data_IF_602668900828
#
_entry.id   IF_602668900828
#
_cell.length_a   1.000
_cell.length_b   1.000
_cell.length_c   1.000
_cell.angle_alpha   90.00
_cell.angle_beta   90.00
_cell.angle_gamma   90.00
#
_symmetry.space_group_name_H-M   'P 1'
#
loop_
_entity.id
_entity.type
_entity.pdbx_description
1 polymer ?
#
# COMPACT_ATOMS: atom_id res chain seq x y z
N UNK A 1 -2.38 13.34 -23.71
CA UNK A 1 -3.09 13.68 -23.33
C UNK A 1 -3.51 13.54 -21.92
N UNK A 2 -3.09 13.36 -21.25
CA UNK A 2 -3.18 13.16 -19.58
C UNK A 2 -2.66 14.82 -19.23
N UNK A 3 -1.55 15.01 -19.82
CA UNK A 3 -0.49 16.33 -19.58
C UNK A 3 -1.61 17.27 -20.03
N UNK A 4 -2.41 17.27 -21.17
CA UNK A 4 -3.36 18.10 -21.10
C UNK A 4 -4.35 18.71 -20.22
N UNK A 5 -4.53 17.45 -19.69
CA UNK A 5 -6.02 17.34 -19.07
C UNK A 5 -5.75 17.71 -17.62
N UNK A 6 -4.25 17.27 -17.09
CA UNK A 6 -3.72 18.04 -15.79
C UNK A 6 -3.81 20.02 -15.62
N UNK A 7 -3.48 20.52 -16.88
CA UNK A 7 -3.10 21.81 -17.01
C UNK A 7 -4.76 22.13 -17.04
N UNK A 8 -5.42 21.66 -17.77
CA UNK A 8 -6.94 21.92 -17.53
C UNK A 8 -7.89 21.98 -16.69
N UNK A 9 -7.75 21.05 -16.17
CA UNK A 9 -8.21 20.60 -14.22
C UNK A 9 -7.79 21.78 -13.15
N UNK A 10 -6.31 22.27 -13.30
CA UNK A 10 -5.73 22.91 -12.65
C UNK A 10 -6.22 24.53 -12.96
N UNK A 11 -6.78 24.71 -14.43
CA UNK A 11 -7.09 26.01 -14.89
C UNK A 11 -8.45 26.35 -14.29
N UNK A 12 -9.35 25.12 -14.22
CA UNK A 12 -10.86 25.18 -13.77
C UNK A 12 -11.12 26.36 -12.37
N UNK A 13 -11.97 27.14 -12.52
CA UNK A 13 -12.02 28.05 -11.25
C UNK A 13 -11.00 29.18 -10.89
N UNK A 14 -10.05 29.71 -11.78
CA UNK A 14 -9.07 30.67 -11.32
C UNK A 14 -9.25 31.81 -12.61
N UNK A 15 -9.52 32.95 -12.39
CA UNK A 15 -9.28 33.86 -13.17
C UNK A 15 -8.33 34.23 -13.78
N UNK A 16 -7.92 34.09 -15.24
CA UNK A 16 -6.38 33.73 -15.94
C UNK A 16 -6.28 34.84 -15.38
N UNK A 17 -4.85 34.14 -14.34
CA UNK A 17 -3.68 35.47 -14.26
C UNK A 17 -3.07 34.57 -15.19
N UNK A 18 -2.18 35.39 -16.29
CA UNK A 18 -1.33 35.35 -17.46
C UNK A 18 -0.11 35.47 -16.74
N UNK A 19 0.71 34.75 -16.36
CA UNK A 19 2.10 34.39 -16.08
C UNK A 19 2.70 32.72 -15.34
N UNK A 20 3.32 32.22 -15.86
CA UNK A 20 3.97 30.78 -15.61
C UNK A 20 3.36 29.33 -16.16
N UNK A 21 3.44 29.30 -18.10
CA UNK A 21 3.21 28.27 -17.74
C UNK A 21 4.01 26.88 -17.05
N UNK A 22 3.55 26.66 -15.75
CA UNK A 22 4.11 25.40 -14.89
C UNK A 22 3.72 23.67 -15.94
N UNK A 23 4.28 23.77 -16.88
CA UNK A 23 4.30 22.58 -17.68
C UNK A 23 4.33 21.09 -16.84
N UNK A 24 3.54 20.91 -17.07
CA UNK A 24 3.57 19.54 -16.46
C UNK A 24 3.53 18.27 -17.59
N UNK A 25 4.89 17.86 -17.22
CA UNK A 25 5.45 16.62 -18.11
C UNK A 25 5.25 15.23 -17.22
N UNK A 26 4.16 14.38 -18.78
CA UNK A 26 3.97 13.19 -18.21
C UNK A 26 4.77 12.30 -18.90
N UNK A 27 5.18 11.23 -18.04
CA UNK A 27 5.83 10.08 -18.57
C UNK A 27 5.33 9.02 -18.15
N UNK A 28 4.62 7.89 -19.19
CA UNK A 28 4.71 6.56 -18.80
C UNK A 28 5.45 5.44 -19.53
N UNK A 29 5.97 4.51 -18.51
CA UNK A 29 6.74 3.25 -18.82
C UNK A 29 5.69 1.84 -18.86
N UNK A 30 6.20 0.45 -18.68
CA UNK A 30 5.74 -0.52 -18.54
C UNK A 30 7.29 -0.42 -17.76
N UNK A 31 7.11 -1.41 -16.66
CA UNK A 31 7.68 -2.31 -15.43
C UNK A 31 7.75 -3.34 -15.34
N UNK A 32 8.36 -4.63 -16.32
CA UNK A 32 8.56 -5.90 -16.14
C UNK A 32 8.75 -6.49 -15.00
N UNK A 33 9.76 -5.39 -14.62
CA UNK A 33 10.45 -5.98 -13.12
C UNK A 33 9.60 -6.25 -12.14
N UNK A 34 8.60 -6.04 -12.24
CA UNK A 34 6.97 -5.68 -11.04
C UNK A 34 6.65 -7.09 -11.11
N UNK A 35 6.65 -8.07 -12.32
CA UNK A 35 5.87 -9.22 -12.63
C UNK A 35 5.98 -10.45 -11.02
N UNK A 36 5.49 -11.00 -10.95
CA UNK A 36 5.27 -12.21 -9.76
C UNK A 36 5.69 -13.41 -10.46
N UNK A 37 5.01 -13.90 -11.65
CA UNK A 37 5.09 -14.92 -12.89
C UNK A 37 5.17 -14.10 -14.40
N UNK A 38 5.56 -15.25 -15.02
CA UNK A 38 5.59 -14.91 -16.51
C UNK A 38 4.27 -14.53 -17.05
N UNK A 39 3.22 -14.53 -16.61
CA UNK A 39 2.03 -14.94 -16.95
C UNK A 39 1.12 -13.47 -16.46
N UNK A 40 1.91 -12.76 -15.38
CA UNK A 40 1.47 -11.15 -14.80
C UNK A 40 1.88 -10.62 -16.26
N UNK A 41 0.80 -9.32 -16.48
CA UNK A 41 1.10 -8.24 -16.89
C UNK A 41 2.05 -7.32 -16.24
N UNK A 42 2.81 -6.72 -17.48
CA UNK A 42 3.83 -5.60 -17.26
C UNK A 42 3.01 -4.72 -16.11
N UNK A 43 3.29 -4.09 -15.11
CA UNK A 43 3.20 -3.10 -14.54
C UNK A 43 3.33 -1.74 -14.93
N UNK A 44 2.51 -0.79 -14.74
CA UNK A 44 2.30 0.54 -15.74
C UNK A 44 3.22 1.56 -14.47
N UNK A 45 4.50 2.00 -15.37
CA UNK A 45 4.54 3.54 -14.50
C UNK A 45 3.81 4.77 -15.03
N UNK A 46 3.55 5.30 -14.24
CA UNK A 46 2.77 7.00 -14.94
C UNK A 46 3.93 7.72 -13.50
N UNK A 47 3.99 8.82 -14.08
CA UNK A 47 5.40 9.94 -13.51
C UNK A 47 5.08 11.28 -13.70
N UNK A 48 4.76 12.45 -12.82
CA UNK A 48 4.38 13.56 -13.55
C UNK A 48 5.72 14.47 -12.90
N UNK A 49 6.09 15.22 -13.44
CA UNK A 49 7.30 16.19 -13.73
C UNK A 49 7.10 17.49 -13.83
N UNK A 50 7.18 18.38 -12.73
CA UNK A 50 7.27 20.05 -13.06
C UNK A 50 8.73 20.17 -13.22
N UNK A 51 8.19 20.83 -14.67
CA UNK A 51 9.37 21.61 -15.34
C UNK A 51 9.69 23.70 -14.61
N UNK A 52 11.04 23.19 -13.85
CA UNK A 52 10.96 24.96 -13.19
C UNK A 52 11.55 26.03 -14.32
N UNK A 53 10.83 27.00 -13.76
CA UNK A 53 11.44 28.09 -15.19
C UNK A 53 12.82 28.99 -14.68
N UNK A 54 13.14 28.61 -12.99
CA UNK A 54 14.39 28.91 -13.05
C UNK A 54 15.73 29.15 -13.74
N UNK A 55 15.60 29.20 -14.68
CA UNK A 55 17.06 28.85 -16.21
C UNK A 55 16.80 27.90 -16.94
N UNK A 56 17.17 28.91 -18.55
CA UNK A 56 17.03 27.88 -19.55
C UNK A 56 18.30 26.58 -19.49
N UNK A 57 19.46 26.47 -18.54
CA UNK A 57 20.53 26.19 -18.90
C UNK A 57 20.67 24.94 -17.62
N UNK A 58 19.39 24.51 -16.71
CA UNK A 58 19.35 23.12 -16.02
C UNK A 58 18.03 22.89 -16.27
N UNK A 59 17.65 22.21 -17.08
CA UNK A 59 16.23 21.58 -16.96
C UNK A 59 16.30 20.28 -16.44
N UNK A 60 16.04 20.98 -14.45
CA UNK A 60 15.92 19.71 -13.77
C UNK A 60 14.14 19.64 -13.67
N UNK A 61 14.05 18.48 -14.43
CA UNK A 61 12.55 18.09 -14.15
C UNK A 61 12.52 17.25 -12.55
N UNK A 62 11.74 17.87 -11.43
CA UNK A 62 11.58 17.52 -10.55
C UNK A 62 10.11 16.61 -10.64
N UNK A 63 10.32 15.29 -9.80
CA UNK A 63 9.33 14.36 -10.02
C UNK A 63 8.53 14.65 -8.72
N UNK A 64 6.93 15.46 -8.99
CA UNK A 64 6.00 15.57 -8.11
C UNK A 64 5.33 14.46 -7.75
N UNK A 65 4.77 13.48 -8.54
CA UNK A 65 3.99 12.59 -8.46
C UNK A 65 4.10 11.22 -8.95
N UNK A 66 3.98 10.11 -8.85
CA UNK A 66 4.16 8.80 -9.43
C UNK A 66 2.83 7.91 -8.96
N UNK A 67 3.09 7.30 -10.04
CA UNK A 67 1.92 6.11 -9.64
C UNK A 67 1.65 5.09 -10.74
N UNK A 68 1.65 3.40 -10.01
CA UNK A 68 2.05 2.41 -10.90
C UNK A 68 0.94 1.44 -10.62
N UNK A 69 0.52 0.69 -11.61
CA UNK A 69 -0.41 -0.07 -11.53
C UNK A 69 0.32 -1.54 -11.84
N UNK A 70 -0.27 -1.93 -11.06
CA UNK A 70 0.03 -3.95 -10.49
C UNK A 70 -1.07 -4.79 -10.54
N UNK A 71 -0.08 -6.09 -11.19
CA UNK A 71 -0.74 -7.46 -10.77
C UNK A 71 0.36 -8.44 -10.26
N UNK A 72 0.42 -8.64 -9.57
CA UNK A 72 1.16 -9.62 -8.90
C UNK A 72 0.70 -10.91 -8.47
N UNK A 73 1.02 -12.35 -9.06
CA UNK A 73 0.53 -13.83 -8.92
C UNK A 73 -1.05 -13.29 -9.15
N UNK A 74 -1.24 -12.65 -10.05
CA UNK A 74 -2.97 -12.63 -10.10
C UNK A 74 -3.70 -13.64 -11.56
N UNK A 75 -2.63 -14.99 -11.42
CA UNK A 75 -3.22 -15.94 -12.33
C UNK A 75 -4.29 -16.34 -12.14
N UNK A 76 -5.56 -16.73 -11.12
CA UNK A 76 -6.30 -16.79 -10.97
C UNK A 76 -7.61 -16.31 -11.27
N UNK A 77 -6.84 -14.82 -11.28
CA UNK A 77 -8.41 -13.66 -11.96
C UNK A 77 -7.63 -13.70 -13.72
N UNK A 78 -6.78 -13.95 -13.98
CA UNK A 78 -6.15 -13.86 -15.49
C UNK A 78 -7.40 -15.01 -16.09
N UNK A 79 -7.45 -16.28 -15.50
CA UNK A 79 -7.68 -17.29 -16.01
C UNK A 79 -9.67 -16.72 -16.63
N UNK A 80 -10.14 -16.17 -16.07
CA UNK A 80 -11.10 -15.67 -15.96
C UNK A 80 -11.50 -14.74 -16.91
N UNK A 81 -10.65 -14.14 -17.46
CA UNK A 81 -10.82 -12.57 -18.28
C UNK A 81 -10.98 -12.89 -20.05
N UNK A 82 -11.43 -12.07 -20.22
CA UNK A 82 -11.41 -11.66 -22.13
C UNK A 82 -9.75 -11.84 -22.41
N UNK A 83 -10.07 -12.31 -23.22
CA UNK A 83 -8.39 -12.07 -24.21
C UNK A 83 -7.43 -10.82 -24.34
N UNK A 84 -8.39 -9.55 -24.41
CA UNK A 84 -8.17 -8.42 -24.83
C UNK A 84 -8.62 -7.04 -23.41
N UNK A 85 -8.39 -7.95 -22.06
CA UNK A 85 -8.33 -7.35 -20.99
C UNK A 85 -7.40 -7.35 -20.22
N UNK A 86 -7.23 -6.18 -19.84
CA UNK A 86 -5.33 -6.49 -18.81
C UNK A 86 -6.27 -6.11 -17.33
N UNK A 87 -5.95 -6.48 -16.29
CA UNK A 87 -6.39 -6.19 -14.81
C UNK A 87 -5.34 -6.36 -14.18
N UNK A 88 -4.96 -4.82 -13.87
CA UNK A 88 -4.37 -4.18 -13.13
C UNK A 88 -4.95 -3.83 -11.93
N UNK A 89 -5.27 -4.31 -10.60
CA UNK A 89 -6.18 -4.13 -9.62
C UNK A 89 -5.56 -3.35 -8.98
N UNK A 90 -4.22 -3.39 -8.58
CA UNK A 90 -3.59 -2.41 -7.52
C UNK A 90 -3.38 -0.73 -8.18
N UNK A 91 -3.18 -0.27 -7.49
CA UNK A 91 -2.80 1.89 -8.09
C UNK A 91 -2.24 2.03 -6.89
N UNK A 92 -1.11 1.89 -6.73
CA UNK A 92 -0.52 2.69 -5.65
C UNK A 92 -0.10 3.97 -6.25
N UNK A 93 0.34 4.93 -5.18
CA UNK A 93 0.85 5.92 -5.51
C UNK A 93 1.69 6.88 -4.48
N UNK A 94 2.89 7.94 -4.85
CA UNK A 94 3.30 8.55 -4.08
C UNK A 94 2.99 9.82 -4.65
N UNK A 95 2.54 11.32 -3.97
CA UNK A 95 2.66 12.34 -4.41
C UNK A 95 0.81 12.75 -3.59
N UNK A 96 0.96 14.06 -3.60
CA UNK A 96 -0.07 14.84 -3.03
C UNK A 96 -1.63 14.36 -4.08
N UNK A 97 -2.27 13.90 -2.85
CA UNK A 97 -3.59 13.45 -3.13
C UNK A 97 -4.31 14.69 -4.71
N UNK A 98 -4.41 15.78 -4.53
CA UNK A 98 -5.23 16.81 -5.70
C UNK A 98 -4.56 16.06 -7.00
N UNK A 99 -3.42 15.66 -6.95
CA UNK A 99 -3.17 15.27 -8.04
C UNK A 99 -3.43 13.58 -8.69
N UNK A 100 -3.51 12.87 -7.57
CA UNK A 100 -4.41 11.63 -7.77
C UNK A 100 -5.56 11.56 -8.12
N UNK A 101 -6.30 12.86 -7.37
CA UNK A 101 -7.35 12.82 -7.89
C UNK A 101 -7.85 13.15 -8.90
N UNK A 102 -6.46 14.05 -9.69
CA UNK A 102 -7.02 14.41 -11.48
C UNK A 102 -6.76 13.23 -12.27
N UNK A 103 -5.63 12.56 -11.87
CA UNK A 103 -5.15 11.63 -12.57
C UNK A 103 -5.83 10.58 -12.58
N UNK A 104 -6.41 9.83 -11.52
CA UNK A 104 -7.58 8.75 -11.08
C UNK A 104 -8.75 9.53 -12.19
N UNK A 105 -9.10 10.68 -12.18
CA UNK A 105 -10.68 10.93 -12.61
C UNK A 105 -10.37 10.86 -14.04
N UNK A 106 -8.91 11.42 -14.89
CA UNK A 106 -8.60 10.88 -15.75
C UNK A 106 -8.36 9.32 -16.58
N UNK A 107 -8.08 8.75 -15.75
CA UNK A 107 -8.26 7.14 -16.17
C UNK A 107 -9.39 6.71 -16.05
N UNK A 108 -10.58 6.85 -15.44
CA UNK A 108 -11.91 6.58 -15.48
C UNK A 108 -12.56 7.04 -16.10
N UNK A 109 -12.22 8.40 -16.98
CA UNK A 109 -13.01 8.85 -18.17
C UNK A 109 -12.45 8.29 -19.31
N UNK A 110 -10.85 7.89 -19.55
CA UNK A 110 -10.24 7.16 -20.60
C UNK A 110 -10.84 5.99 -20.60
N UNK A 111 -10.74 5.17 -19.80
CA UNK A 111 -11.06 3.89 -19.40
C UNK A 111 -12.19 3.45 -18.84
N UNK A 112 -12.34 2.37 -19.06
CA UNK A 112 -13.50 1.97 -18.12
C UNK A 112 -13.09 1.22 -17.32
N UNK A 113 -12.84 1.71 -16.10
CA UNK A 113 -12.17 1.43 -14.93
C UNK A 113 -12.79 2.40 -13.62
N UNK A 114 -12.68 1.72 -12.58
CA UNK A 114 -12.72 2.73 -11.17
C UNK A 114 -11.79 2.77 -10.22
N UNK A 115 -11.41 3.52 -9.83
CA UNK A 115 -10.65 3.71 -8.23
C UNK A 115 -11.00 3.54 -6.82
N UNK A 116 -11.02 2.72 -6.10
CA UNK A 116 -11.58 2.59 -4.55
C UNK A 116 -10.29 2.60 -3.65
N UNK A 117 -10.29 3.36 -3.23
CA UNK A 117 -9.20 3.66 -1.48
C UNK A 117 -9.29 1.55 -1.11
N UNK A 118 -8.51 0.90 -1.10
CA UNK A 118 -8.05 -0.26 -0.58
C UNK A 118 -8.00 -0.31 0.87
N UNK A 119 -9.24 -1.18 1.38
CA UNK A 119 -9.44 -1.36 2.77
C UNK A 119 -9.10 -2.31 3.17
N UNK A 120 -7.99 -2.12 4.05
CA UNK A 120 -7.66 -3.39 5.00
C UNK A 120 -8.34 -4.08 6.57
N UNK A 121 -8.68 -5.17 6.53
CA UNK A 121 -10.28 -5.07 7.51
C UNK A 121 -8.60 -5.57 8.80
N UNK A 122 -9.08 -5.72 10.21
CA UNK A 122 -8.71 -5.73 11.48
C UNK A 122 -8.03 -7.65 10.84
N UNK A 123 -8.70 -7.91 10.40
CA UNK A 123 -8.05 -9.54 10.28
C UNK A 123 -7.08 -9.16 9.74
N UNK A 124 -6.98 -8.73 7.85
CA UNK A 124 -5.75 -9.02 7.32
C UNK A 124 -4.55 -8.30 7.82
N UNK A 125 -4.92 -7.26 8.52
CA UNK A 125 -3.93 -6.76 9.02
C UNK A 125 -3.31 -7.85 10.12
N UNK A 126 -4.07 -8.80 11.07
CA UNK A 126 -3.40 -9.72 11.43
C UNK A 126 -2.30 -10.79 11.15
N UNK A 127 -2.92 -11.07 9.77
CA UNK A 127 -2.23 -11.54 8.94
C UNK A 127 -1.24 -11.26 8.37
N UNK A 128 -0.73 -9.54 8.26
CA UNK A 128 -0.27 -8.73 8.13
C UNK A 128 1.28 -8.68 8.74
N UNK A 129 1.29 -8.95 9.89
CA UNK A 129 1.74 -9.09 11.18
C UNK A 129 2.20 -10.18 11.39
N UNK A 130 1.65 -11.76 11.36
CA UNK A 130 2.15 -12.47 11.53
C UNK A 130 3.24 -13.36 10.17
N UNK A 131 2.68 -12.80 9.07
CA UNK A 131 3.53 -13.11 7.54
C UNK A 131 4.85 -12.27 7.82
N UNK A 132 4.81 -11.11 8.00
CA UNK A 132 6.02 -10.15 8.05
C UNK A 132 6.48 -10.48 8.93
N UNK A 133 6.30 -10.82 10.38
CA UNK A 133 7.15 -11.47 11.73
C UNK A 133 7.95 -12.50 11.75
N UNK A 134 7.42 -13.19 10.20
CA UNK A 134 7.87 -14.72 9.94
C UNK A 134 9.32 -14.31 9.14
N UNK A 135 9.49 -13.28 8.78
CA UNK A 135 9.93 -12.92 7.79
C UNK A 135 11.77 -12.92 8.45
N UNK A 136 13.00 -13.43 7.56
CA UNK A 136 14.27 -12.65 7.62
C UNK A 136 14.90 -11.14 7.72
N UNK A 137 14.90 -10.62 8.89
CA UNK A 137 15.50 -9.60 8.57
C UNK A 137 16.59 -9.12 9.35
N UNK A 138 18.02 -8.20 9.16
CA UNK A 138 18.76 -7.90 9.54
C UNK A 138 18.84 -7.20 11.01
N UNK A 139 19.73 -7.25 11.60
CA UNK A 139 19.63 -7.32 13.15
C UNK A 139 19.81 -5.73 13.60
N UNK A 140 19.22 -4.64 12.63
CA UNK A 140 18.84 -3.23 12.80
C UNK A 140 17.45 -2.98 12.28
N UNK A 141 16.46 -3.75 13.03
CA UNK A 141 14.86 -3.86 12.49
C UNK A 141 14.69 -2.57 13.07
N UNK A 142 13.60 -1.89 12.59
CA UNK A 142 12.68 -1.29 13.32
C UNK A 142 11.74 -2.45 14.21
N UNK A 143 11.06 -1.51 15.54
CA UNK A 143 10.20 -2.34 16.12
C UNK A 143 8.81 -3.07 15.85
N UNK A 144 8.01 -4.14 15.82
CA UNK A 144 7.18 -4.17 15.60
C UNK A 144 5.80 -3.03 16.23
N UNK A 145 5.39 -2.89 15.53
CA UNK A 145 4.48 -1.57 15.78
C UNK A 145 3.02 -2.22 15.35
N UNK A 146 1.81 -2.40 16.61
CA UNK A 146 0.51 -2.93 16.56
C UNK A 146 -0.33 -1.32 16.82
N UNK A 147 -1.22 -0.98 16.08
CA UNK A 147 -1.70 0.51 16.44
C UNK A 147 -2.92 -0.14 16.56
N UNK A 148 -3.43 0.46 17.79
CA UNK A 148 -5.20 0.02 17.67
C UNK A 148 -5.96 1.56 17.89
N UNK A 149 -7.18 1.72 17.52
CA UNK A 149 -8.14 3.24 17.65
C UNK A 149 -9.46 2.64 18.47
N UNK A 150 -9.56 3.58 19.66
CA UNK A 150 -10.74 3.18 20.50
C UNK A 150 -11.86 3.40 20.30
N UNK A 151 -12.86 2.81 19.96
CA UNK A 151 -14.10 2.95 19.07
C UNK A 151 -15.02 3.66 20.49
N UNK A 152 -15.76 4.99 19.98
CA UNK A 152 -17.10 5.23 20.36
C UNK A 152 -16.45 6.09 21.83
N UNK A 153 -15.30 7.15 21.13
CA UNK A 153 -14.65 8.13 22.30
C UNK A 153 -15.47 9.11 21.57
N UNK A 154 -15.71 10.47 21.69
CA UNK A 154 -15.64 12.15 21.63
C UNK A 154 -14.28 12.44 21.04
N UNK A 155 -12.88 11.70 21.50
CA UNK A 155 -11.96 12.39 21.04
C UNK A 155 -11.38 11.17 20.61
N UNK A 156 -10.64 11.16 19.47
CA UNK A 156 -10.13 9.52 18.93
C UNK A 156 -9.01 9.35 19.93
N UNK A 157 -8.70 8.08 20.48
CA UNK A 157 -7.87 7.91 21.20
C UNK A 157 -7.17 5.96 20.67
N UNK A 158 -5.81 6.23 20.40
CA UNK A 158 -4.81 5.35 20.01
C UNK A 158 -3.71 4.93 20.40
N UNK A 159 -4.04 3.36 20.76
CA UNK A 159 -2.97 2.95 21.70
C UNK A 159 -2.18 2.18 20.36
N UNK A 160 -0.56 2.51 20.66
CA UNK A 160 0.34 1.77 20.20
C UNK A 160 1.23 0.78 21.07
N UNK A 161 1.34 -0.22 20.44
CA UNK A 161 1.95 -1.40 21.04
C UNK A 161 3.13 -1.70 20.26
N UNK A 162 4.15 -1.29 20.69
CA UNK A 162 5.28 -1.37 20.76
C UNK A 162 6.11 -2.49 20.56
N UNK A 163 6.77 -3.61 20.19
CA UNK A 163 7.18 -4.92 20.59
C UNK A 163 8.80 -5.43 19.63
N UNK A 164 9.97 -5.30 20.56
CA UNK A 164 11.07 -5.78 19.95
C UNK A 164 10.99 -6.88 18.56
N UNK A 165 11.64 -6.44 17.97
CA UNK A 165 11.34 -7.36 16.88
C UNK A 165 11.66 -9.09 16.63
N UNK A 166 12.76 -9.25 17.65
CA UNK A 166 13.30 -10.25 18.36
C UNK A 166 12.77 -10.79 19.45
N UNK A 167 11.95 -10.35 19.78
CA UNK A 167 10.97 -10.90 20.81
C UNK A 167 9.39 -11.10 19.73
N UNK A 168 9.08 -10.33 18.77
CA UNK A 168 7.71 -10.72 18.00
C UNK A 168 8.49 -12.30 17.08
N UNK A 169 9.53 -11.56 17.04
CA UNK A 169 10.08 -13.27 16.04
C UNK A 169 10.03 -14.63 17.01
N UNK A 170 11.06 -14.43 17.85
CA UNK A 170 10.98 -15.71 19.17
C UNK A 170 9.63 -15.89 19.36
N UNK A 171 8.27 -15.25 19.59
CA UNK A 171 7.35 -15.56 19.70
C UNK A 171 6.40 -16.41 18.50
N UNK A 172 6.55 -15.83 17.52
CA UNK A 172 6.28 -16.26 16.00
C UNK A 172 6.71 -17.82 16.03
N UNK A 173 8.08 -18.14 16.23
CA UNK A 173 9.13 -18.65 16.60
C UNK A 173 8.24 -20.08 16.95
N UNK A 174 7.80 -20.32 18.35
CA UNK A 174 7.28 -21.46 18.84
C UNK A 174 5.58 -21.31 18.67
N UNK A 175 5.02 -20.79 17.81
CA UNK A 175 3.62 -20.63 17.40
C UNK A 175 3.42 -21.63 16.18
N UNK A 176 4.51 -21.28 15.21
CA UNK A 176 4.26 -21.90 13.91
C UNK A 176 4.84 -23.10 13.67
N UNK A 177 3.88 -23.78 13.41
CA UNK A 177 4.10 -25.73 13.35
C UNK A 177 5.19 -26.13 12.34
N UNK A 178 4.68 -25.33 11.01
CA UNK A 178 5.33 -25.82 9.44
C UNK A 178 6.05 -24.49 9.02
N UNK A 179 7.62 -24.72 8.73
CA UNK A 179 8.16 -23.89 8.26
C UNK A 179 7.17 -23.22 6.57
N UNK A 180 6.45 -22.16 6.21
CA UNK A 180 6.07 -22.11 4.89
C UNK A 180 4.81 -22.02 4.55
N UNK A 181 4.48 -22.62 5.60
CA UNK A 181 2.80 -22.41 5.63
C UNK A 181 2.44 -21.83 6.82
N UNK A 182 1.04 -20.73 6.84
CA UNK A 182 0.76 -20.44 8.06
C UNK A 182 -0.74 -20.32 8.00
N UNK A 183 -1.43 -20.91 9.39
CA UNK A 183 -2.80 -21.25 9.24
C UNK A 183 -3.57 -19.75 10.07
N UNK A 184 -4.90 -19.77 9.89
CA UNK A 184 -5.81 -19.07 11.17
C UNK A 184 -5.58 -19.28 12.25
N UNK A 185 -5.16 -20.43 12.61
CA UNK A 185 -5.33 -21.06 14.33
C UNK A 185 -3.77 -20.57 14.55
N UNK A 186 -2.56 -20.63 13.76
CA UNK A 186 -1.11 -19.88 14.04
C UNK A 186 -0.99 -18.21 13.96
N UNK A 187 -1.77 -17.65 13.23
CA UNK A 187 -2.19 -16.29 13.61
C UNK A 187 -2.82 -15.81 14.73
N UNK A 188 -4.37 -16.19 15.24
CA UNK A 188 -4.92 -16.34 16.18
C UNK A 188 -3.87 -16.16 17.68
N UNK A 189 -3.45 -17.65 17.66
CA UNK A 189 -2.29 -18.11 18.69
C UNK A 189 -1.24 -16.68 18.75
N UNK A 190 -1.01 -16.02 17.92
CA UNK A 190 -0.13 -15.15 17.91
C UNK A 190 -0.64 -14.09 18.52
N UNK A 191 -1.71 -13.37 18.01
CA UNK A 191 -2.34 -12.19 18.15
C UNK A 191 -2.77 -11.98 19.46
N UNK A 192 -3.36 -13.42 19.90
CA UNK A 192 -4.04 -14.05 21.59
C UNK A 192 -2.65 -14.14 22.45
N UNK A 193 -1.53 -14.36 22.14
CA UNK A 193 -0.49 -14.14 23.00
C UNK A 193 0.22 -12.89 23.36
N UNK A 194 -0.20 -11.94 22.12
CA UNK A 194 0.46 -10.36 21.83
C UNK A 194 -0.42 -9.83 22.85
N UNK A 195 -1.80 -10.41 22.73
CA UNK A 195 -3.07 -9.39 23.62
C UNK A 195 -2.99 -9.67 24.79
N UNK A 196 -2.83 -10.72 25.33
CA UNK A 196 -2.89 -11.51 26.52
C UNK A 196 -1.37 -10.62 27.58
N UNK A 197 -0.49 -10.40 26.81
CA UNK A 197 0.94 -9.75 27.14
C UNK A 197 0.20 -8.39 27.34
N UNK A 198 -0.27 -7.90 26.46
CA UNK A 198 -0.57 -6.00 26.99
C UNK A 198 -1.40 -6.06 27.98
N UNK A 199 -2.50 -7.20 28.13
CA UNK A 199 -3.71 -7.32 29.08
C UNK A 199 -3.04 -7.54 30.34
N UNK A 200 -1.59 -8.29 30.66
CA UNK A 200 -1.62 -8.95 31.90
C UNK A 200 -0.74 -7.76 32.47
N UNK A 201 -0.06 -6.90 31.44
CA UNK A 201 0.62 -5.63 32.19
C UNK A 201 -0.27 -3.92 32.40
N UNK A 202 -1.04 -4.24 31.29
CA UNK A 202 -1.79 -2.34 31.45
C UNK A 202 -3.36 -2.78 31.71
N UNK A 203 -3.68 -3.88 32.12
CA UNK A 203 -5.17 -4.20 32.32
C UNK A 203 -6.18 -3.26 31.28
N UNK A 204 -5.68 -3.62 30.10
CA UNK A 204 -6.63 -3.02 28.81
C UNK A 204 -6.59 -4.48 27.85
N UNK A 205 -8.13 -4.74 27.50
CA UNK A 205 -8.15 -5.50 26.24
C UNK A 205 -8.26 -5.12 24.93
N UNK A 206 -6.98 -5.12 23.89
CA UNK A 206 -6.62 -5.06 22.30
C UNK A 206 -7.90 -5.24 22.00
N UNK A 207 -8.37 -6.75 22.43
CA UNK A 207 -9.18 -6.89 21.57
C UNK A 207 -10.71 -6.33 21.90
N UNK A 208 -10.74 -5.54 22.80
CA UNK A 208 -12.34 -4.07 22.80
C UNK A 208 -11.97 -3.19 21.86
N UNK A 209 -11.02 -3.19 21.08
CA UNK A 209 -10.14 -1.55 20.44
C UNK A 209 -10.07 -2.79 18.71
N UNK A 210 -9.93 -1.14 17.73
CA UNK A 210 -9.96 -1.97 16.61
C UNK A 210 -8.61 -1.68 16.13
N UNK A 211 -7.62 -2.70 15.75
CA UNK A 211 -6.17 -2.84 15.09
C UNK A 211 -6.84 -2.32 13.72
N UNK A 212 -5.84 -1.18 13.67
CA UNK A 212 -5.98 0.00 12.07
C UNK A 212 -4.70 0.09 12.01
N UNK A 213 -3.36 -0.40 12.26
CA UNK A 213 -2.42 -0.74 11.44
C UNK A 213 -0.94 -1.43 12.17
N UNK A 214 -0.27 -2.14 11.21
CA UNK A 214 0.92 -2.91 11.72
C UNK A 214 2.08 -2.16 10.89
N UNK A 215 2.84 -2.18 11.63
CA UNK A 215 4.38 -1.68 11.41
C UNK A 215 5.48 -2.60 11.61
N UNK A 216 5.81 -3.63 10.52
CA UNK A 216 7.31 -4.49 11.00
C UNK A 216 8.32 -3.64 10.17
N UNK A 217 9.73 -4.58 10.50
CA UNK A 217 10.98 -4.54 9.64
C UNK A 217 10.43 -4.47 8.24
N UNK A 218 9.46 -4.88 7.23
CA UNK A 218 9.37 -5.20 6.13
C UNK A 218 8.39 -4.13 5.52
N UNK A 219 7.36 -4.20 6.35
CA UNK A 219 6.82 -3.16 5.23
C UNK A 219 5.64 -2.62 7.17
N UNK A 220 4.86 -1.50 6.35
CA UNK A 220 3.74 -0.76 7.31
C UNK A 220 2.51 -0.92 7.01
N UNK A 221 1.28 -1.55 6.92
CA UNK A 221 0.25 -1.29 6.54
C UNK A 221 -0.84 -0.60 8.04
N UNK A 222 -1.67 0.26 6.85
CA UNK A 222 -3.13 0.97 7.56
C UNK A 222 -4.19 0.44 7.48
N UNK A 223 -5.11 0.65 8.02
CA UNK A 223 -6.84 0.00 7.50
C UNK A 223 -7.12 0.87 6.27
N UNK A 224 -6.51 1.98 5.83
CA UNK A 224 -7.25 2.76 4.74
C UNK A 224 -5.85 2.68 3.49
N UNK A 225 -5.82 1.53 3.59
CA UNK A 225 -5.16 1.44 2.11
C UNK A 225 -3.38 2.27 2.20
N UNK A 226 -2.95 2.99 3.22
CA UNK A 226 -1.42 3.22 3.34
C UNK A 226 -0.71 2.26 3.64
N UNK A 227 0.52 2.16 2.52
CA UNK A 227 1.25 1.12 2.52
C UNK A 227 2.82 1.75 2.35
N UNK A 228 3.85 1.30 3.35
CA UNK A 228 4.63 1.59 3.18
C UNK A 228 5.93 0.32 3.01
N UNK A 229 6.72 0.13 2.37
CA UNK A 229 7.41 -0.34 2.01
C UNK A 229 8.88 -0.24 2.51
N UNK A 230 9.72 -1.19 3.82
CA UNK A 230 10.82 -1.15 4.10
C UNK A 230 11.88 -1.83 4.26
N UNK A 231 11.59 -2.90 3.13
CA UNK A 231 12.65 -3.65 2.47
C UNK A 231 12.16 -4.04 1.09
N UNK A 232 13.25 -3.98 0.40
CA UNK A 232 12.70 -4.47 -0.88
C UNK A 232 13.02 -5.80 -1.42
N UNK A 233 13.65 -6.19 -0.86
CA UNK A 233 13.76 -7.96 -0.89
C UNK A 233 12.38 -8.81 -0.95
N UNK A 234 11.46 -8.07 0.17
CA UNK A 234 10.07 -8.80 0.90
C UNK A 234 9.01 -8.06 -1.01
N UNK A 235 9.39 -6.90 -1.26
CA UNK A 235 8.30 -5.94 -2.20
C UNK A 235 7.28 -7.14 -2.89
N UNK A 236 7.62 -7.74 -3.49
CA UNK A 236 7.04 -9.16 -4.50
C UNK A 236 6.11 -9.82 -3.64
N UNK A 237 6.38 -10.31 -2.62
CA UNK A 237 5.67 -10.87 -1.76
C UNK A 237 4.24 -9.95 -1.26
N UNK A 238 5.22 -8.95 -0.41
CA UNK A 238 4.05 -7.72 0.29
C UNK A 238 2.69 -7.52 -1.37
N UNK A 239 3.24 -7.37 -1.96
CA UNK A 239 2.53 -7.08 -3.47
C UNK A 239 1.90 -7.55 -4.00
N UNK A 240 2.13 -9.20 -3.74
CA UNK A 240 0.89 -10.36 -4.42
C UNK A 240 0.11 -10.68 -3.23
N UNK A 241 0.27 -10.37 -1.41
CA UNK A 241 -1.10 -10.12 -0.59
C UNK A 241 -1.62 -9.18 -0.69
N UNK A 242 -1.34 -7.74 -1.60
CA UNK A 242 -2.12 -6.50 -1.94
C UNK A 242 -2.76 -6.70 -2.97
N UNK A 243 -2.43 -7.78 -3.83
CA UNK A 243 -2.95 -7.84 -4.96
C UNK A 243 -4.50 -8.66 -4.64
N UNK A 244 -3.96 -9.71 -3.76
CA UNK A 244 -5.41 -10.95 -3.57
C UNK A 244 -6.42 -9.97 -2.83
N UNK A 245 -6.06 -9.19 -1.69
CA UNK A 245 -7.06 -8.37 -0.84
C UNK A 245 -7.77 -7.08 -1.83
N UNK A 246 -7.04 -6.68 -3.19
CA UNK A 246 -7.84 -5.60 -4.40
C UNK A 246 -8.35 -6.78 -4.57
N UNK A 247 -8.35 -7.75 -5.49
CA UNK A 247 -8.87 -8.66 -6.40
C UNK A 247 -10.13 -9.46 -5.37
N UNK A 248 -10.14 -9.58 -4.14
CA UNK A 248 -11.55 -9.88 -3.31
C UNK A 248 -11.99 -9.11 -2.52
N UNK A 249 -12.09 -8.06 -3.55
CA UNK A 249 -12.73 -6.36 -3.07
C UNK A 249 -13.43 -5.92 -4.04
N UNK A 250 -12.91 -6.66 -5.42
CA UNK A 250 -13.96 -6.39 -6.78
C UNK A 250 -14.75 -7.37 -7.18
N UNK A 251 -14.54 -8.50 -6.24
CA UNK A 251 -15.92 -9.49 -6.38
C UNK A 251 -17.10 -9.50 -5.40
#
# INVERSE_FOLDING_TARGET
MLGVFIAAEKQKGLAVDVDGELGVRVAMSGLPELRGSEQDPAAVLVQLFLRSSLSPKSSEEKLIWSGWFCCVAGDDLLEDLPENFTCLPLFLVNGAESYTAIVGSWFQKTFDCCFRRLAISPLNLTWMAAMWTGCKVDKNTAATELLFSVPHLPQPLDISYAIHPEDAKALWDTVQKTPGEITQEEVDVFMECLYSHFHRHFKIHLSATKLVKVSTGIASAHCDGIIKFLQSQYLIGVLMLLTELAISQIQ
#
